data_IF_272797186841
#
_entry.id   IF_272797186841
#
_cell.length_a   1.000
_cell.length_b   1.000
_cell.length_c   1.000
_cell.angle_alpha   90.00
_cell.angle_beta   90.00
_cell.angle_gamma   90.00
#
_symmetry.space_group_name_H-M   'P 1'
#
loop_
_entity.id
_entity.type
_entity.pdbx_description
1 polymer ?
#
# COMPACT_ATOMS: atom_id res chain seq x y z
N UNK A 1 -3.64 -12.16 -9.31
CA UNK A 1 -4.39 -12.88 -8.59
C UNK A 1 -5.47 -13.93 -9.11
N UNK A 2 -6.07 -13.75 -10.20
CA UNK A 2 -6.54 -14.90 -11.39
C UNK A 2 -6.08 -15.58 -11.48
N UNK A 3 -4.91 -15.46 -11.91
CA UNK A 3 -3.89 -16.04 -12.84
C UNK A 3 -3.27 -17.14 -12.19
N UNK A 4 -3.39 -17.12 -11.15
CA UNK A 4 -2.28 -18.31 -10.13
C UNK A 4 -3.63 -18.97 -9.72
N UNK A 5 -4.70 -18.77 -9.75
CA UNK A 5 -5.69 -19.89 -9.45
C UNK A 5 -6.59 -20.62 -10.69
N UNK A 6 -6.21 -20.07 -12.20
CA UNK A 6 -6.81 -20.77 -13.09
C UNK A 6 -6.59 -22.39 -13.12
N UNK A 7 -5.54 -22.86 -12.74
CA UNK A 7 -5.31 -24.47 -13.06
C UNK A 7 -5.87 -24.72 -11.73
N UNK A 8 -6.15 -24.43 -10.65
CA UNK A 8 -7.05 -24.51 -9.56
C UNK A 8 -8.34 -24.62 -10.19
N UNK A 9 -9.09 -23.63 -10.54
CA UNK A 9 -10.28 -23.43 -11.30
C UNK A 9 -10.40 -24.37 -11.99
N UNK A 10 -10.13 -24.66 -13.08
CA UNK A 10 -9.85 -25.70 -14.44
C UNK A 10 -10.13 -26.99 -14.01
N UNK A 11 -9.29 -27.54 -12.64
CA UNK A 11 -9.09 -29.03 -12.10
C UNK A 11 -10.56 -29.02 -11.49
N UNK A 12 -11.06 -28.22 -10.57
CA UNK A 12 -11.96 -27.71 -9.81
C UNK A 12 -13.41 -28.33 -11.04
N UNK A 13 -13.35 -27.58 -11.88
CA UNK A 13 -14.50 -27.16 -13.07
C UNK A 13 -14.49 -29.72 -13.58
N UNK A 14 -13.26 -29.66 -14.08
CA UNK A 14 -13.13 -30.81 -14.38
C UNK A 14 -13.45 -32.43 -13.84
N UNK A 15 -12.91 -31.96 -12.00
CA UNK A 15 -13.57 -32.71 -11.60
C UNK A 15 -14.84 -33.01 -11.28
N UNK A 16 -15.62 -31.55 -10.89
CA UNK A 16 -17.33 -31.69 -11.33
C UNK A 16 -17.62 -32.36 -12.34
N UNK A 17 -17.12 -32.26 -12.99
CA UNK A 17 -18.02 -32.90 -14.96
C UNK A 17 -17.73 -34.26 -14.64
N UNK A 18 -16.57 -34.90 -13.90
CA UNK A 18 -16.70 -36.48 -14.06
C UNK A 18 -17.90 -37.14 -13.38
N UNK A 19 -17.86 -38.51 -14.99
CA UNK A 19 -18.94 -39.14 -14.61
C UNK A 19 -19.22 -39.89 -13.69
N UNK A 20 -18.27 -40.37 -12.71
CA UNK A 20 -18.30 -40.86 -11.27
C UNK A 20 -18.89 -39.79 -10.62
N UNK A 21 -18.98 -38.18 -10.85
CA UNK A 21 -19.96 -37.25 -9.70
C UNK A 21 -21.25 -37.42 -9.98
N UNK A 22 -22.08 -38.15 -11.28
CA UNK A 22 -23.47 -38.39 -11.22
C UNK A 22 -23.87 -36.37 -11.47
N UNK A 23 -22.92 -35.59 -11.63
CA UNK A 23 -23.58 -34.14 -11.98
C UNK A 23 -23.72 -33.58 -10.73
N UNK A 24 -22.98 -34.17 -9.52
CA UNK A 24 -22.80 -33.44 -8.01
C UNK A 24 -22.03 -31.74 -8.47
N UNK A 25 -22.82 -30.94 -8.47
CA UNK A 25 -21.81 -29.80 -8.27
C UNK A 25 -20.89 -29.34 -6.99
N UNK A 26 -21.22 -30.03 -5.59
CA UNK A 26 -21.17 -29.80 -4.28
C UNK A 26 -19.20 -29.97 -4.58
N UNK A 27 -19.17 -30.53 -4.95
CA UNK A 27 -17.43 -31.20 -4.86
C UNK A 27 -16.95 -29.21 -5.56
N UNK A 28 -17.36 -28.79 -6.82
CA UNK A 28 -17.20 -27.64 -7.26
C UNK A 28 -17.55 -26.49 -6.60
N UNK A 29 -18.72 -26.09 -5.67
CA UNK A 29 -18.83 -25.58 -4.67
C UNK A 29 -18.22 -25.04 -4.10
N UNK A 30 -17.84 -26.16 -2.94
CA UNK A 30 -16.91 -26.59 -2.13
C UNK A 30 -15.77 -26.39 -2.10
N UNK A 31 -15.01 -26.27 -3.47
CA UNK A 31 -13.45 -25.86 -3.92
C UNK A 31 -13.78 -24.23 -3.86
N UNK A 32 -14.51 -23.86 -4.87
CA UNK A 32 -14.80 -22.69 -4.81
C UNK A 32 -15.03 -21.96 -3.69
N UNK A 33 -15.77 -21.93 -2.73
CA UNK A 33 -15.75 -21.35 -1.28
C UNK A 33 -14.27 -21.44 -0.77
N UNK A 34 -13.53 -22.55 -0.91
CA UNK A 34 -12.15 -22.76 -0.28
C UNK A 34 -11.30 -21.79 -0.69
N UNK A 35 -11.47 -21.54 -2.04
CA UNK A 35 -10.42 -20.84 -2.95
C UNK A 35 -10.83 -19.41 -2.69
N UNK A 36 -11.76 -18.68 -2.33
CA UNK A 36 -12.48 -17.33 -1.80
C UNK A 36 -11.96 -17.17 -0.65
N UNK A 37 -12.21 -18.13 0.46
CA UNK A 37 -12.03 -18.27 1.60
C UNK A 37 -10.33 -17.86 1.86
N UNK A 38 -9.10 -18.49 0.94
CA UNK A 38 -7.84 -18.56 0.90
C UNK A 38 -7.40 -17.10 0.79
N UNK A 39 -8.05 -16.82 -0.41
CA UNK A 39 -7.77 -15.69 -1.38
C UNK A 39 -8.63 -14.09 0.04
N UNK A 40 -9.30 -14.36 1.00
CA UNK A 40 -9.71 -13.63 1.76
C UNK A 40 -8.98 -13.35 2.75
N UNK A 41 -8.23 -14.51 3.57
CA UNK A 41 -7.41 -14.59 4.56
C UNK A 41 -5.91 -14.07 3.76
N UNK A 42 -5.12 -14.62 2.76
CA UNK A 42 -4.42 -13.55 2.35
C UNK A 42 -4.51 -12.25 2.00
N UNK A 43 -5.85 -11.54 1.69
CA UNK A 43 -5.87 -10.33 1.68
C UNK A 43 -5.96 -9.90 3.07
N UNK A 44 -6.20 -10.56 3.86
CA UNK A 44 -6.70 -10.02 5.51
C UNK A 44 -5.35 -9.68 6.09
N UNK A 45 -4.34 -10.72 5.69
CA UNK A 45 -2.63 -10.74 6.18
C UNK A 45 -2.21 -9.73 5.83
N UNK A 46 -2.25 -9.56 4.40
CA UNK A 46 -1.58 -8.04 3.77
C UNK A 46 -2.37 -7.23 4.01
N UNK A 47 -3.27 -7.19 4.55
CA UNK A 47 -3.77 -5.32 5.19
C UNK A 47 -3.91 -5.65 6.26
N UNK A 48 -3.65 -5.94 7.08
CA UNK A 48 -3.07 -6.72 8.93
C UNK A 48 -1.25 -5.84 8.91
N UNK A 49 -1.20 -6.53 8.44
CA UNK A 49 0.99 -6.29 7.84
C UNK A 49 0.88 -4.97 7.48
N UNK A 50 0.03 -4.05 6.57
CA UNK A 50 0.57 -3.05 6.08
C UNK A 50 -0.42 -2.26 7.32
N UNK A 51 -0.96 -2.26 7.34
CA UNK A 51 -1.68 -1.50 8.77
C UNK A 51 -1.42 -1.48 10.02
N UNK A 52 -0.53 -2.27 10.57
CA UNK A 52 1.15 -1.99 11.40
C UNK A 52 1.83 -1.66 11.34
N UNK A 53 2.43 -1.68 9.92
CA UNK A 53 3.42 -0.78 9.18
C UNK A 53 3.18 0.82 9.57
N UNK A 54 2.01 1.61 8.65
CA UNK A 54 1.49 2.33 8.68
C UNK A 54 1.01 3.23 10.13
N UNK A 55 0.89 2.07 11.31
CA UNK A 55 0.82 3.10 12.65
C UNK A 55 2.18 3.15 13.29
N UNK A 56 3.26 2.03 12.84
CA UNK A 56 4.38 2.43 13.07
C UNK A 56 5.24 3.56 12.36
N UNK A 57 5.11 3.51 11.25
CA UNK A 57 5.61 5.08 10.37
C UNK A 57 5.12 6.48 11.00
N UNK A 58 3.39 6.93 11.20
CA UNK A 58 2.80 7.67 12.23
C UNK A 58 3.70 8.13 13.20
N UNK A 59 3.95 6.65 14.14
CA UNK A 59 4.22 7.29 15.54
C UNK A 59 5.91 7.58 15.34
N UNK A 60 6.40 7.14 14.53
CA UNK A 60 8.03 7.25 13.74
C UNK A 60 7.92 8.80 13.17
N UNK A 61 7.00 9.34 12.42
CA UNK A 61 7.03 10.71 12.04
C UNK A 61 6.44 11.38 12.46
N UNK A 62 6.06 11.64 14.17
CA UNK A 62 5.87 12.70 14.81
C UNK A 62 7.26 12.98 15.80
N UNK A 63 8.55 11.85 15.99
CA UNK A 63 9.04 11.87 16.22
C UNK A 63 10.63 12.64 14.94
N UNK A 64 9.94 12.30 14.01
CA UNK A 64 11.15 13.05 13.20
C UNK A 64 10.57 14.57 12.50
N UNK A 65 9.31 14.69 12.74
CA UNK A 65 8.65 15.63 12.45
C UNK A 65 8.98 16.66 13.65
N UNK A 66 9.78 16.41 14.78
CA UNK A 66 10.18 17.33 15.95
C UNK A 66 11.80 17.63 15.50
N UNK A 67 12.46 16.54 15.10
CA UNK A 67 13.72 16.14 15.06
C UNK A 67 14.29 17.43 14.31
N UNK A 68 13.43 17.30 12.89
CA UNK A 68 13.28 17.52 11.45
C UNK A 68 12.51 19.24 11.32
N UNK A 69 12.32 19.71 12.40
CA UNK A 69 10.96 20.86 12.85
C UNK A 69 10.55 21.18 11.35
N UNK A 70 10.16 20.39 10.85
CA UNK A 70 8.47 19.91 9.55
C UNK A 70 7.52 20.54 10.35
N UNK A 71 7.16 21.68 9.81
CA UNK A 71 5.03 21.93 9.87
C UNK A 71 4.40 20.98 9.61
N UNK A 72 3.01 21.46 9.99
CA UNK A 72 1.94 20.02 9.65
C UNK A 72 1.37 20.01 8.31
N UNK A 73 1.96 20.82 7.60
CA UNK A 73 1.85 20.61 6.10
C UNK A 73 2.84 19.57 5.28
N UNK A 74 4.05 19.64 5.97
CA UNK A 74 5.26 19.27 5.56
C UNK A 74 4.87 17.62 5.66
N UNK A 75 4.82 17.53 7.20
CA UNK A 75 4.41 15.90 7.89
C UNK A 75 3.13 15.41 7.24
N UNK A 76 2.18 16.20 7.14
CA UNK A 76 1.12 15.53 6.11
C UNK A 76 1.45 15.26 4.70
N UNK A 77 2.20 15.52 4.23
CA UNK A 77 2.46 15.77 2.15
C UNK A 77 3.41 13.97 2.96
N UNK A 78 4.34 13.88 4.34
CA UNK A 78 5.22 12.55 4.05
C UNK A 78 4.26 11.69 4.51
N UNK A 79 2.68 11.86 5.29
CA UNK A 79 2.24 10.72 5.32
C UNK A 79 1.65 10.16 4.66
N UNK A 80 0.81 10.83 3.75
CA UNK A 80 0.38 10.34 2.25
C UNK A 80 1.05 9.98 1.40
N UNK A 81 2.45 10.33 1.22
CA UNK A 81 3.53 9.51 0.89
C UNK A 81 4.08 7.76 1.29
N UNK A 82 4.20 8.24 2.89
CA UNK A 82 3.98 6.78 3.24
C UNK A 82 2.93 5.83 3.08
N UNK A 83 1.89 6.25 3.46
CA UNK A 83 0.77 5.78 2.45
C UNK A 83 0.26 5.49 1.52
N UNK A 84 0.32 6.20 0.46
CA UNK A 84 0.78 5.61 -1.27
C UNK A 84 1.42 4.38 -1.44
N UNK A 85 3.06 4.50 -0.71
CA UNK A 85 3.76 3.63 -0.49
C UNK A 85 3.23 2.17 -0.27
N UNK A 86 2.15 1.99 0.95
CA UNK A 86 2.11 0.84 1.33
C UNK A 86 0.87 0.61 0.88
N UNK A 87 0.06 1.33 0.24
CA UNK A 87 -1.51 0.72 0.02
C UNK A 87 -1.50 1.62 -1.80
N UNK A 88 -1.01 1.84 -2.31
CA UNK A 88 -0.79 2.97 -3.75
C UNK A 88 -1.01 1.96 -4.34
N UNK A 89 -1.82 1.57 -5.46
CA UNK A 89 -1.25 1.04 -7.13
C UNK A 89 -0.20 1.42 -7.62
N UNK A 90 0.45 2.47 -7.65
CA UNK A 90 1.75 2.90 -8.14
C UNK A 90 2.21 3.42 -7.44
N UNK A 91 3.01 2.95 -6.42
CA UNK A 91 4.13 3.78 -5.50
C UNK A 91 5.04 4.39 -5.86
N UNK A 92 5.58 5.74 -5.44
CA UNK A 92 6.57 6.83 -6.58
C UNK A 92 5.59 7.35 -7.41
N UNK A 93 4.09 7.50 -7.65
CA UNK A 93 3.63 8.22 -8.59
C UNK A 93 3.27 8.99 -8.19
N UNK A 94 2.96 9.42 -7.11
CA UNK A 94 2.18 10.59 -6.58
C UNK A 94 2.13 12.15 -7.14
N UNK A 95 1.26 12.70 -7.32
CA UNK A 95 1.46 14.02 -8.68
C UNK A 95 1.18 15.15 -7.07
N UNK A 96 1.74 16.78 -7.32
CA UNK A 96 1.12 17.68 -6.77
C UNK A 96 0.24 17.99 -6.41
N UNK A 97 -1.14 17.15 -7.87
CA UNK A 97 -2.35 17.33 -7.80
C UNK A 97 -3.05 16.58 -6.65
N UNK A 98 -2.87 15.60 -6.99
CA UNK A 98 -3.14 13.97 -5.80
C UNK A 98 -3.24 15.20 -4.17
N UNK A 99 -1.85 15.31 -4.02
CA UNK A 99 -1.43 15.42 -2.43
C UNK A 99 -2.71 16.54 -2.06
N UNK A 100 -2.51 17.65 -3.19
CA UNK A 100 -3.40 19.27 -3.02
C UNK A 100 -4.70 18.44 -2.97
N UNK A 101 -5.48 17.92 -3.39
CA UNK A 101 -6.93 16.53 -3.46
C UNK A 101 -7.33 15.94 -1.92
N UNK A 102 -5.97 15.44 -1.90
CA UNK A 102 -5.98 14.13 -0.84
C UNK A 102 -6.03 14.91 0.26
N UNK A 103 -5.07 16.27 0.33
CA UNK A 103 -5.20 17.36 1.76
C UNK A 103 -5.95 17.95 2.15
N UNK A 104 -7.00 18.40 0.77
CA UNK A 104 -7.54 19.55 0.48
C UNK A 104 -6.80 20.51 1.10
N UNK A 105 -5.82 21.01 0.99
CA UNK A 105 -4.87 22.06 0.45
C UNK A 105 -4.90 22.45 -0.97
N UNK A 106 -4.41 23.95 -0.46
CA UNK A 106 -4.46 24.72 -2.23
C UNK A 106 -3.15 24.62 -2.70
N UNK A 107 -2.85 24.80 -3.79
CA UNK A 107 -1.67 24.15 -5.14
C UNK A 107 -0.20 25.30 -4.13
N UNK A 108 -0.57 26.49 -3.97
CA UNK A 108 0.35 27.05 -3.15
C UNK A 108 0.82 26.61 -2.00
N UNK A 109 0.30 26.21 -0.98
CA UNK A 109 0.42 25.08 0.43
C UNK A 109 1.50 23.95 -0.06
N UNK A 110 0.98 23.38 -0.72
CA UNK A 110 1.30 22.04 -1.17
C UNK A 110 2.59 22.45 -1.96
N UNK A 111 3.09 23.22 -3.32
CA UNK A 111 4.27 24.05 -3.62
C UNK A 111 5.49 24.15 -2.91
N UNK A 112 4.89 24.79 -1.63
CA UNK A 112 5.66 25.36 -0.55
C UNK A 112 6.43 24.35 -0.04
N UNK A 113 5.63 23.17 0.53
CA UNK A 113 6.00 21.94 1.71
C UNK A 113 6.52 21.31 0.75
N UNK A 114 6.04 20.88 -0.19
CA UNK A 114 7.05 20.18 -1.32
C UNK A 114 8.54 20.84 -1.48
N UNK A 115 8.46 21.69 -1.68
CA UNK A 115 10.01 22.69 -2.10
C UNK A 115 10.96 22.57 -0.71
N UNK A 116 10.32 22.93 0.61
CA UNK A 116 10.79 22.66 1.93
C UNK A 116 11.42 21.37 1.79
N UNK A 117 10.73 20.40 1.64
CA UNK A 117 10.89 18.69 1.65
C UNK A 117 11.72 18.38 0.88
N UNK A 118 12.32 18.82 0.03
CA UNK A 118 13.06 18.58 -1.41
C UNK A 118 14.21 19.04 -1.08
N UNK A 119 14.12 20.68 -0.03
CA UNK A 119 15.71 21.06 0.39
C UNK A 119 16.06 19.94 1.32
N UNK A 120 15.60 19.52 2.04
CA UNK A 120 15.85 18.59 3.37
C UNK A 120 15.91 17.38 2.72
N UNK A 121 16.01 16.63 1.89
CA UNK A 121 16.28 15.93 1.39
C UNK A 121 14.99 14.77 1.75
N UNK A 122 14.18 15.08 2.43
CA UNK A 122 13.16 14.14 2.52
C UNK A 122 11.93 13.37 1.46
N UNK A 123 12.08 14.26 0.39
CA UNK A 123 11.43 13.83 -0.63
C UNK A 123 12.15 14.02 -2.10
N UNK A 124 12.20 13.41 -2.83
CA UNK A 124 12.13 13.61 -4.12
C UNK A 124 11.41 13.23 -5.56
N UNK A 125 11.80 14.18 -6.35
CA UNK A 125 10.67 13.76 -7.85
C UNK A 125 11.79 12.98 -8.70
N UNK A 126 10.68 13.03 -9.73
CA UNK A 126 10.80 12.40 -11.26
C UNK A 126 10.10 12.96 -12.07
N UNK A 127 10.86 13.38 -13.54
CA UNK A 127 9.69 14.01 -14.00
C UNK A 127 9.53 15.24 -14.29
N UNK A 128 9.11 15.98 -15.31
CA UNK A 128 8.52 17.49 -15.01
C UNK A 128 7.00 17.75 -15.47
N UNK A 129 6.54 17.14 -16.20
CA UNK A 129 5.09 16.94 -16.45
C UNK A 129 4.17 15.91 -16.60
N UNK A 130 3.79 15.24 -16.25
CA UNK A 130 3.70 15.86 -14.57
C UNK A 130 5.16 14.96 -13.86
N UNK A 131 5.65 15.84 -12.44
CA UNK A 131 6.36 15.70 -11.61
C UNK A 131 5.83 14.25 -10.82
N UNK A 132 6.59 13.65 -10.50
CA UNK A 132 6.16 12.47 -9.27
C UNK A 132 6.87 12.43 -8.37
N UNK A 133 6.68 12.66 -6.74
CA UNK A 133 7.04 12.84 -5.82
C UNK A 133 7.19 11.52 -4.95
N UNK A 134 8.15 11.05 -4.29
CA UNK A 134 8.54 10.10 -3.37
C UNK A 134 9.03 10.38 -2.13
N UNK A 135 9.26 9.44 -1.37
CA UNK A 135 10.10 9.47 -0.18
C UNK A 135 11.61 9.17 -0.79
N UNK A 136 13.12 9.61 -0.36
CA UNK A 136 13.54 9.59 -0.41
C UNK A 136 14.40 8.15 0.33
N UNK A 137 15.20 7.57 0.34
CA UNK A 137 15.50 6.09 0.73
C UNK A 137 15.63 5.93 2.30
N UNK A 138 16.39 7.51 2.64
CA UNK A 138 16.98 8.03 4.13
C UNK A 138 15.29 7.38 4.75
N UNK A 139 14.90 8.48 4.31
CA UNK A 139 13.41 9.01 5.39
C UNK A 139 12.45 7.32 5.17
N UNK A 140 12.43 7.02 4.12
CA UNK A 140 11.41 5.43 3.84
C UNK A 140 12.27 4.32 5.06
N UNK A 141 13.27 4.15 5.24
CA UNK A 141 14.36 3.25 6.25
C UNK A 141 14.18 3.71 7.20
N UNK A 142 14.30 5.40 7.52
CA UNK A 142 13.45 5.67 9.11
C UNK A 142 12.12 5.40 9.61
N UNK A 143 10.94 5.28 8.48
CA UNK A 143 9.57 5.41 8.71
C UNK A 143 9.46 3.47 8.78
N UNK A 144 9.88 3.56 7.70
CA UNK A 144 9.50 1.90 7.55
C UNK A 144 10.58 0.64 7.76
N UNK A 145 11.19 0.70 7.94
CA UNK A 145 12.57 -0.17 8.00
C UNK A 145 12.40 -0.84 9.33
N UNK A 146 12.75 -1.85 9.89
CA UNK A 146 12.68 -3.28 10.84
C UNK A 146 11.04 -2.89 11.52
N UNK A 147 10.08 -3.10 10.87
CA UNK A 147 8.40 -3.21 10.90
C UNK A 147 8.93 -4.42 9.97
N UNK A 148 9.27 -5.56 10.22
CA UNK A 148 8.64 -7.35 9.94
C UNK A 148 7.79 -7.51 10.99
N UNK A 149 6.40 -7.79 9.91
CA UNK A 149 5.62 -8.39 10.94
C UNK A 149 5.53 -9.05 11.33
N UNK A 150 5.61 -8.82 13.43
CA UNK A 150 5.62 -9.68 14.27
C UNK A 150 4.57 -11.12 13.69
N UNK A 151 4.80 -12.20 12.63
CA UNK A 151 4.77 -13.46 13.33
C UNK A 151 4.94 -14.57 13.95
N UNK A 152 5.00 -13.97 15.03
CA UNK A 152 5.29 -14.79 16.12
C UNK A 152 4.77 -14.89 17.31
N UNK A 153 3.73 -15.22 17.90
CA UNK A 153 3.02 -16.09 19.19
C UNK A 153 1.69 -16.58 18.82
#
# INVERSE_FOLDING_TARGET
MIYDGKDRYYKAFEDAQHPLNRRDGSIFVYRMMKFVADAQKKLIDDLSEKGYMLLHAVNRLESLKEERQWDDVEANIIAVLVQEELFGESPHRVTRRQLGEGLGLGRKKITQGLGSLEETEAVSHKGTRPAFYSLTDEIRARLLAGITGGGDE
#
